data_IF_184525356398
#
_entry.id   IF_184525356398
#
_cell.length_a   1.000
_cell.length_b   1.000
_cell.length_c   1.000
_cell.angle_alpha   90.00
_cell.angle_beta   90.00
_cell.angle_gamma   90.00
#
_symmetry.space_group_name_H-M   'P 1'
#
loop_
_entity.id
_entity.type
_entity.pdbx_description
1 polymer ?
#
# COMPACT_ATOMS: atom_id res chain seq x y z
N UNK A 1 2.21 -7.60 -27.66
CA UNK A 1 1.53 -6.76 -26.01
C UNK A 1 1.02 -7.62 -24.99
N UNK A 2 2.12 -7.62 -23.78
CA UNK A 2 2.23 -8.64 -22.87
C UNK A 2 0.99 -8.08 -22.30
N UNK A 3 -0.12 -9.11 -21.69
CA UNK A 3 -0.86 -8.90 -20.87
C UNK A 3 0.00 -8.89 -19.55
N UNK A 4 -0.68 -8.17 -18.25
CA UNK A 4 0.35 -8.64 -17.04
C UNK A 4 -0.25 -9.88 -16.48
N UNK A 5 0.85 -10.44 -16.27
CA UNK A 5 0.56 -12.16 -15.86
C UNK A 5 -0.18 -12.46 -14.82
N UNK A 6 -1.31 -12.80 -15.16
CA UNK A 6 -2.41 -13.02 -13.90
C UNK A 6 -2.27 -13.17 -12.41
N UNK A 7 -0.78 -14.42 -12.29
CA UNK A 7 -0.04 -14.00 -10.69
C UNK A 7 -0.03 -13.24 -10.29
N UNK A 8 0.63 -11.96 -11.29
CA UNK A 8 0.80 -10.36 -10.63
C UNK A 8 0.13 -10.04 -10.57
N UNK A 9 -1.00 -9.89 -11.23
CA UNK A 9 -2.24 -9.44 -10.92
C UNK A 9 -2.59 -9.67 -9.25
N UNK A 10 -2.86 -11.33 -9.14
CA UNK A 10 -3.47 -11.67 -7.92
C UNK A 10 -2.26 -10.85 -6.70
N UNK A 11 -0.96 -11.64 -7.10
CA UNK A 11 -0.37 -10.68 -6.05
C UNK A 11 -0.52 -9.08 -5.66
N UNK A 12 -1.00 -8.21 -6.73
CA UNK A 12 -0.48 -7.21 -6.25
C UNK A 12 -2.06 -6.61 -5.27
N UNK A 13 -3.17 -7.31 -6.58
CA UNK A 13 -4.45 -7.52 -5.35
C UNK A 13 -4.55 -7.75 -3.96
N UNK A 14 -3.64 -8.92 -4.14
CA UNK A 14 -3.64 -9.53 -2.15
C UNK A 14 -2.67 -8.36 -1.36
N UNK A 15 -1.83 -7.82 -2.01
CA UNK A 15 -0.96 -6.91 -1.51
C UNK A 15 -1.71 -6.01 -1.16
N UNK A 16 -2.38 -5.26 -2.06
CA UNK A 16 -3.71 -3.89 -1.88
C UNK A 16 -4.49 -3.96 -0.83
N UNK A 17 -5.52 -5.36 -0.86
CA UNK A 17 -5.97 -5.75 0.40
C UNK A 17 -5.66 -5.77 1.62
N UNK A 18 -4.29 -6.27 1.89
CA UNK A 18 -3.49 -6.68 3.14
C UNK A 18 -3.23 -5.10 3.46
N UNK A 19 -2.62 -3.93 2.73
CA UNK A 19 -2.82 -2.84 3.13
C UNK A 19 -3.19 -1.77 3.45
N UNK A 20 -5.07 -2.20 2.90
CA UNK A 20 -6.15 -1.47 3.18
C UNK A 20 -6.78 -2.03 4.07
N UNK A 21 -6.04 -3.41 4.48
CA UNK A 21 -6.85 -4.00 6.14
C UNK A 21 -5.38 -3.66 7.16
N UNK A 22 -4.45 -3.10 6.64
CA UNK A 22 -4.19 -2.16 7.78
C UNK A 22 -4.14 -0.86 8.18
N UNK A 23 -5.27 -0.35 7.03
CA UNK A 23 -5.32 1.20 7.36
C UNK A 23 -6.90 0.94 7.90
N UNK A 24 -7.54 -0.45 7.84
CA UNK A 24 -8.83 -0.45 8.82
C UNK A 24 -8.54 -0.86 10.22
N UNK A 25 -6.83 -1.53 10.36
CA UNK A 25 -6.66 -1.97 11.76
C UNK A 25 -6.12 -0.62 12.44
N UNK A 26 -5.25 0.09 11.54
CA UNK A 26 -5.12 1.55 12.52
C UNK A 26 -6.62 2.43 12.74
N UNK A 27 -7.39 2.50 12.12
CA UNK A 27 -8.90 2.98 12.56
C UNK A 27 -9.40 2.59 13.82
N UNK A 28 -9.53 1.04 13.62
CA UNK A 28 -10.12 0.39 15.04
C UNK A 28 -9.40 0.28 16.09
N UNK A 29 -7.94 -0.08 16.23
CA UNK A 29 -7.07 -0.16 17.43
C UNK A 29 -5.77 0.23 16.83
N UNK A 30 -5.78 1.78 16.67
CA UNK A 30 -4.29 2.57 16.54
C UNK A 30 -3.37 2.01 17.43
N UNK A 31 -3.43 1.65 18.51
CA UNK A 31 -2.37 1.83 19.77
C UNK A 31 -2.22 -0.27 18.99
N UNK A 32 -2.52 -0.69 18.43
CA UNK A 32 -1.98 -2.38 18.34
C UNK A 32 -0.98 -1.82 17.17
N UNK A 33 -0.60 -0.72 16.50
CA UNK A 33 -0.11 -0.18 15.23
C UNK A 33 1.39 0.57 15.57
N UNK A 34 0.24 1.47 16.50
CA UNK A 34 1.59 2.71 16.92
C UNK A 34 2.02 2.69 18.55
N UNK A 35 3.60 2.50 18.77
CA UNK A 35 4.09 2.39 19.98
C UNK A 35 3.00 2.88 21.26
N UNK A 36 3.55 2.34 22.34
CA UNK A 36 2.64 2.36 23.73
C UNK A 36 3.23 4.17 23.62
N UNK A 37 2.18 5.16 24.33
CA UNK A 37 2.65 6.28 24.53
C UNK A 37 1.16 7.63 23.90
N UNK A 38 1.05 7.75 22.85
CA UNK A 38 0.15 8.37 22.54
C UNK A 38 -1.49 8.25 22.37
N UNK A 39 -1.81 8.50 23.87
CA UNK A 39 -3.19 7.99 24.51
C UNK A 39 -4.33 8.88 23.83
N UNK A 40 -5.09 9.00 23.64
CA UNK A 40 -6.59 9.84 23.86
C UNK A 40 -6.67 10.08 22.24
N UNK A 41 -7.90 11.10 21.81
CA UNK A 41 -8.28 11.67 20.60
C UNK A 41 -6.93 12.08 18.95
N UNK A 42 -6.57 12.74 19.94
CA UNK A 42 -4.88 13.14 19.08
C UNK A 42 -4.41 12.28 18.67
N UNK A 43 -4.35 10.71 19.71
CA UNK A 43 -3.22 9.72 18.88
C UNK A 43 -3.97 8.61 17.99
N UNK A 44 -4.99 9.45 17.85
CA UNK A 44 -6.50 8.01 16.79
C UNK A 44 -6.38 8.99 15.40
N UNK A 45 -5.86 10.86 15.31
CA UNK A 45 -6.18 11.53 14.34
C UNK A 45 -5.06 10.95 13.14
N UNK A 46 -3.94 11.06 13.35
CA UNK A 46 -2.88 10.80 11.92
C UNK A 46 -3.22 9.09 11.72
N UNK A 47 -3.20 8.19 12.45
CA UNK A 47 -3.72 6.89 12.31
C UNK A 47 -4.88 6.84 10.98
N UNK A 48 -5.48 7.85 11.25
CA UNK A 48 -7.69 7.43 10.82
C UNK A 48 -7.22 8.38 9.20
N UNK A 49 -6.35 9.76 9.54
CA UNK A 49 -6.34 10.14 8.41
C UNK A 49 -5.06 9.40 7.04
N UNK A 50 -4.54 8.85 7.47
CA UNK A 50 -3.14 7.53 7.11
C UNK A 50 -4.25 6.58 6.16
N UNK A 51 -5.32 5.74 7.36
CA UNK A 51 -6.06 5.09 6.85
C UNK A 51 -7.19 5.74 5.54
N UNK A 52 -7.47 6.98 5.14
CA UNK A 52 -8.26 7.48 4.39
C UNK A 52 -7.81 7.46 3.44
N UNK A 53 -6.64 7.64 3.19
CA UNK A 53 -5.66 7.31 1.62
C UNK A 53 -5.19 6.05 1.62
N UNK A 54 -5.11 5.37 2.52
CA UNK A 54 -4.26 3.74 2.90
C UNK A 54 -5.43 2.93 2.14
N UNK A 55 -6.46 3.10 2.56
CA UNK A 55 -7.64 1.90 2.43
C UNK A 55 -7.95 2.41 0.54
N UNK A 56 -8.49 3.71 0.44
CA UNK A 56 -9.02 3.38 -0.91
C UNK A 56 -7.87 3.06 -2.58
N UNK A 57 -6.84 3.70 -1.88
CA UNK A 57 -5.75 3.15 -3.06
C UNK A 57 -4.94 2.00 -2.72
N UNK A 58 -5.15 1.57 -1.89
CA UNK A 58 -4.90 -0.24 -2.04
C UNK A 58 -6.06 -0.87 -2.11
N UNK A 59 -7.45 -0.52 -2.20
CA UNK A 59 -8.95 -0.87 -3.09
C UNK A 59 -8.33 -1.08 -4.37
N UNK A 60 -8.63 0.12 -4.98
CA UNK A 60 -7.86 0.85 -6.38
C UNK A 60 -6.94 -0.18 -6.81
N UNK A 61 -5.75 -0.49 -6.30
CA UNK A 61 -4.80 -1.24 -7.03
C UNK A 61 -5.27 -2.62 -7.46
N UNK A 62 -5.80 -3.56 -6.11
CA UNK A 62 -6.77 -4.17 -6.16
C UNK A 62 -7.36 -4.47 -7.40
N UNK A 63 -8.31 -3.75 -7.73
CA UNK A 63 -9.21 -3.62 -8.85
C UNK A 63 -8.29 -3.12 -10.16
N UNK A 64 -7.76 -2.10 -10.37
CA UNK A 64 -7.53 -1.96 -11.43
C UNK A 64 -6.55 -3.06 -12.27
N UNK A 65 -5.53 -3.77 -11.79
CA UNK A 65 -4.78 -4.63 -12.50
C UNK A 65 -5.37 -5.71 -12.71
N UNK A 66 -6.91 -5.86 -13.02
CA UNK A 66 -7.51 -6.87 -13.25
C UNK A 66 -8.63 -6.31 -14.86
N UNK A 67 -8.40 -4.72 -15.06
CA UNK A 67 -8.78 -4.42 -15.69
C UNK A 67 -8.43 -3.70 -17.53
N UNK A 68 -8.20 -4.62 -18.15
CA UNK A 68 -7.50 -4.76 -19.29
C UNK A 68 -7.54 -3.68 -20.24
N UNK A 69 -8.65 -2.57 -20.58
CA UNK A 69 -8.34 -1.67 -21.89
C UNK A 69 -7.96 -0.62 -20.80
N UNK A 70 -7.43 -0.60 -19.43
CA UNK A 70 -7.09 0.55 -18.58
C UNK A 70 -5.57 0.64 -18.33
N UNK A 71 -4.76 -0.13 -19.29
CA UNK A 71 -3.18 0.13 -18.75
C UNK A 71 -2.50 1.39 -18.49
N UNK A 72 -2.59 2.43 -19.10
CA UNK A 72 -2.32 3.36 -18.78
C UNK A 72 -2.43 3.95 -17.37
N UNK A 73 -3.62 3.64 -16.61
CA UNK A 73 -3.87 3.68 -15.50
C UNK A 73 -3.34 2.61 -14.49
N UNK A 74 -3.55 1.69 -15.00
CA UNK A 74 -2.23 0.60 -14.57
C UNK A 74 -1.15 0.62 -14.02
N UNK A 75 -0.68 1.41 -14.76
CA UNK A 75 0.72 1.96 -15.04
C UNK A 75 1.08 3.07 -13.23
N UNK A 76 -0.13 3.69 -13.94
CA UNK A 76 -0.29 5.14 -13.24
C UNK A 76 -0.43 4.40 -11.82
N UNK A 77 -1.24 3.82 -11.47
CA UNK A 77 -2.00 3.44 -10.46
C UNK A 77 -0.54 2.50 -9.59
N UNK A 78 0.26 1.63 -9.78
CA UNK A 78 0.93 0.84 -9.74
C UNK A 78 2.68 1.51 -9.81
N UNK A 79 2.42 2.81 -10.50
CA UNK A 79 3.82 3.44 -9.83
C UNK A 79 3.60 4.22 -8.38
N UNK A 80 2.16 4.88 -8.40
CA UNK A 80 1.72 5.54 -7.57
C UNK A 80 1.79 5.22 -6.00
N UNK A 81 1.01 3.70 -6.18
CA UNK A 81 1.61 2.66 -4.94
C UNK A 81 3.17 2.44 -4.47
N UNK A 82 3.97 2.31 -5.41
CA UNK A 82 5.43 1.92 -5.02
C UNK A 82 5.55 3.12 -4.55
N UNK A 83 5.57 4.48 -5.13
CA UNK A 83 5.85 5.60 -4.25
C UNK A 83 5.70 6.11 -2.98
N UNK A 84 4.12 5.27 -2.83
CA UNK A 84 3.73 5.92 -0.88
C UNK A 84 4.23 4.75 -0.43
N UNK A 85 4.36 3.54 -0.90
CA UNK A 85 5.33 2.13 0.04
C UNK A 85 6.45 2.86 0.36
N UNK A 86 7.18 3.03 -0.66
CA UNK A 86 8.22 3.96 -0.60
C UNK A 86 8.86 4.97 0.67
N UNK A 87 7.54 5.86 -0.04
CA UNK A 87 7.36 6.78 1.65
C UNK A 87 7.11 5.64 2.60
N UNK A 88 6.66 4.98 3.44
CA UNK A 88 6.30 4.60 4.26
C UNK A 88 7.55 3.75 4.63
N UNK A 89 8.16 3.02 3.99
CA UNK A 89 9.68 2.55 3.83
C UNK A 89 10.94 3.86 4.57
N UNK A 90 10.69 4.72 3.97
CA UNK A 90 11.23 5.87 4.57
C UNK A 90 11.09 6.52 5.74
N UNK A 91 10.25 6.32 5.95
CA UNK A 91 9.23 6.94 7.42
C UNK A 91 9.74 5.84 8.85
N UNK A 92 9.62 4.41 7.95
CA UNK A 92 10.27 3.34 8.87
C UNK A 92 12.06 3.48 8.78
N UNK A 93 13.01 3.63 7.93
CA UNK A 93 14.13 4.02 8.30
C UNK A 93 14.22 5.12 9.26
N UNK A 94 13.23 6.50 9.02
CA UNK A 94 13.90 7.59 10.16
C UNK A 94 13.33 7.40 11.59
N UNK A 95 12.68 6.34 11.75
CA UNK A 95 11.98 6.39 12.84
C UNK A 95 12.56 4.79 13.40
N UNK A 96 13.22 4.41 12.99
CA UNK A 96 13.78 3.24 13.39
C UNK A 96 13.07 1.75 13.65
N UNK A 97 11.66 1.65 12.69
CA UNK A 97 10.73 0.46 12.72
C UNK A 97 11.22 -0.13 11.17
N UNK A 98 11.71 -1.28 12.13
CA UNK A 98 11.98 -2.27 10.95
C UNK A 98 11.22 -2.69 9.74
N UNK A 99 9.79 -3.16 11.06
CA UNK A 99 9.00 -3.66 10.35
C UNK A 99 8.21 -2.46 9.08
N UNK A 100 7.95 -1.40 9.31
CA UNK A 100 7.64 -0.42 8.22
C UNK A 100 8.76 -0.24 7.42
N UNK A 101 10.12 -1.08 7.12
CA UNK A 101 10.82 -0.64 6.00
C UNK A 101 10.56 -1.91 4.78
N UNK A 102 10.90 -3.13 5.37
CA UNK A 102 10.50 -4.37 5.00
C UNK A 102 9.37 -4.73 3.89
N UNK A 103 8.30 -4.78 5.04
CA UNK A 103 7.02 -4.96 4.05
C UNK A 103 6.80 -4.03 3.32
N UNK A 104 7.40 -2.51 3.25
CA UNK A 104 6.78 -2.02 2.24
C UNK A 104 7.53 -1.91 1.04
N UNK A 105 8.98 -2.29 1.46
CA UNK A 105 9.87 -2.51 0.29
C UNK A 105 9.98 -3.38 -0.66
N UNK A 106 8.95 -4.25 0.00
CA UNK A 106 8.65 -5.94 -1.39
C UNK A 106 7.89 -5.13 -1.96
N UNK A 107 6.78 -4.59 -1.20
CA UNK A 107 5.11 -4.19 -1.58
C UNK A 107 5.46 -3.03 -3.25
N UNK A 108 6.62 -2.26 -2.30
CA UNK A 108 6.83 -1.47 -3.75
C UNK A 108 7.34 -2.29 -5.05
N UNK A 109 8.33 -3.28 -4.74
CA UNK A 109 8.93 -3.71 -5.83
C UNK A 109 8.44 -4.36 -6.90
N UNK A 110 7.15 -5.47 -5.89
CA UNK A 110 5.97 -5.89 -6.71
C UNK A 110 5.15 -5.33 -7.45
N UNK A 111 5.13 -4.35 -7.31
CA UNK A 111 4.47 -2.76 -8.11
C UNK A 111 4.82 -2.53 -9.21
N UNK A 112 6.32 -1.93 -8.88
CA UNK A 112 7.13 -1.70 -9.90
C UNK A 112 7.47 -2.91 -10.88
N UNK A 113 7.92 -4.48 -10.68
CA UNK A 113 7.72 -5.52 -11.40
C UNK A 113 6.19 -5.04 -12.26
N UNK A 114 5.09 -5.51 -11.49
CA UNK A 114 4.22 -5.16 -12.60
C UNK A 114 3.88 -4.26 -13.03
N UNK A 115 4.06 -3.10 -13.15
CA UNK A 115 4.49 -1.62 -14.08
C UNK A 115 5.30 -2.11 -14.99
N UNK A 116 6.30 -1.93 -14.78
CA UNK A 116 7.09 -2.94 -16.07
C UNK A 116 5.89 -4.11 -17.04
N UNK A 117 5.69 -4.92 -16.58
CA UNK A 117 5.20 -5.47 -17.53
C UNK A 117 4.42 -5.03 -18.40
N UNK A 118 3.67 -3.71 -17.80
CA UNK A 118 2.16 -2.85 -18.93
C UNK A 118 3.01 -2.56 -19.62
N UNK A 119 4.00 -1.78 -19.63
CA UNK A 119 4.57 -0.62 -20.41
C UNK A 119 5.05 -1.02 -21.84
#
# INVERSE_FOLDING_TARGET
MVLMPWWLALLNSALGIVCAGFGVGAVIRPQALAPSGYGGREGRFYPAMYAARGIPFGLLVAVVVWLDPARPLTLFVLVAAAVAQLGDAAIGVVHRVPGMVVFPLVVALLHLGAAACVL
#
